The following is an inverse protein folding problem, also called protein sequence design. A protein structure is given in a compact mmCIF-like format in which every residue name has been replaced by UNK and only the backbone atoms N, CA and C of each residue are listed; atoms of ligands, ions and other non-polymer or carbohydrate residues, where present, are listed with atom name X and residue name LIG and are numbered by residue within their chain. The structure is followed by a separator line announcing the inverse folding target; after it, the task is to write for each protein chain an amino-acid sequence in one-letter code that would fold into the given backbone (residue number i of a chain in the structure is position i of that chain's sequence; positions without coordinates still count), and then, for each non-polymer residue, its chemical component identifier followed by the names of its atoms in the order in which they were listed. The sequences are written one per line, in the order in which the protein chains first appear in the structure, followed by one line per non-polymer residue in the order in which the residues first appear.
data_IF_089642812158
#
_entry.id   IF_089642812158
#
_cell.length_a   1.000
_cell.length_b   1.000
_cell.length_c   1.000
_cell.angle_alpha   90.00
_cell.angle_beta   90.00
_cell.angle_gamma   90.00
#
_symmetry.space_group_name_H-M   'P 1'
#
loop_
_entity.id
_entity.type
_entity.pdbx_description
1 polymer ?
#
# COMPACT_ATOMS: atom_id res chain seq x y z
N UNK A 1 18.13 18.76 16.86
CA UNK A 1 16.77 17.46 16.52
C UNK A 1 17.40 16.41 17.00
N UNK A 2 16.78 15.46 17.63
CA UNK A 2 16.95 13.75 17.19
C UNK A 2 16.06 12.82 16.16
N UNK A 3 17.67 12.39 15.58
CA UNK A 3 17.06 11.85 14.08
C UNK A 3 17.00 10.46 14.46
N UNK A 4 17.19 10.17 15.58
CA UNK A 4 16.75 8.34 16.22
C UNK A 4 15.25 8.49 16.40
N UNK A 5 14.49 9.57 16.98
CA UNK A 5 13.47 9.60 17.33
C UNK A 5 12.33 10.02 16.17
N UNK A 6 13.11 10.72 15.14
CA UNK A 6 12.45 10.95 14.11
C UNK A 6 12.07 9.92 13.26
N UNK A 7 13.50 8.74 12.83
CA UNK A 7 13.20 7.61 12.26
C UNK A 7 11.84 6.80 13.12
N UNK A 8 12.20 6.03 14.65
CA UNK A 8 11.25 5.58 15.25
C UNK A 8 10.20 6.23 14.74
N UNK A 9 9.71 7.36 14.90
CA UNK A 9 8.48 8.06 14.72
C UNK A 9 7.71 7.96 13.43
N UNK A 10 8.76 8.32 12.25
CA UNK A 10 8.06 7.78 10.87
C UNK A 10 7.94 7.14 10.77
N UNK A 11 8.74 5.49 11.09
CA UNK A 11 8.40 4.02 11.02
C UNK A 11 7.18 3.81 11.60
N UNK A 12 6.77 3.94 12.81
CA UNK A 12 5.57 3.74 13.63
C UNK A 12 4.24 4.81 12.80
N UNK A 13 4.46 5.65 12.31
CA UNK A 13 3.40 6.97 12.03
C UNK A 13 3.13 6.14 10.42
N UNK A 14 4.26 5.07 10.12
CA UNK A 14 3.70 5.11 8.61
C UNK A 14 3.23 3.43 8.46
N UNK A 15 3.69 2.61 9.67
CA UNK A 15 2.63 1.57 10.07
C UNK A 15 1.74 1.89 10.20
N UNK A 16 0.65 3.11 11.01
CA UNK A 16 -0.29 3.29 11.13
C UNK A 16 -1.22 3.77 10.10
N UNK A 17 -0.29 4.50 9.62
CA UNK A 17 -0.81 4.81 8.24
C UNK A 17 -1.53 3.86 7.09
N UNK A 18 -0.73 2.85 6.75
CA UNK A 18 -1.09 1.76 6.03
C UNK A 18 -2.32 0.67 6.66
N UNK A 19 -1.89 0.60 7.50
CA UNK A 19 -3.53 0.18 8.45
C UNK A 19 -5.03 0.92 8.04
N UNK A 20 -4.94 1.65 8.33
CA UNK A 20 -5.85 2.88 7.63
C UNK A 20 -6.24 3.08 6.69
N UNK A 21 -5.43 2.75 5.59
CA UNK A 21 -5.43 2.97 4.27
C UNK A 21 -5.58 1.44 3.88
N UNK A 22 -5.93 0.06 4.79
CA UNK A 22 -6.16 -0.83 4.59
C UNK A 22 -8.00 -0.86 5.07
N UNK A 23 -7.94 -0.32 6.47
CA UNK A 23 -9.14 -0.08 6.99
C UNK A 23 -10.19 0.10 5.87
N UNK A 24 -9.50 1.52 5.69
CA UNK A 24 -10.55 2.56 4.51
C UNK A 24 -11.07 2.09 2.89
N UNK A 25 -9.91 0.81 2.95
CA UNK A 25 -10.21 -0.11 1.74
C UNK A 25 -11.15 -0.85 1.68
N UNK A 26 -11.67 -1.38 2.91
CA UNK A 26 -12.79 -2.42 3.16
C UNK A 26 -14.04 -2.04 3.55
N UNK A 27 -13.60 -0.92 4.19
CA UNK A 27 -15.43 -0.12 4.41
C UNK A 27 -15.65 0.67 3.12
N UNK A 28 -15.12 1.00 2.39
CA UNK A 28 -15.63 1.58 1.31
C UNK A 28 -15.58 0.88 -0.04
N UNK A 29 -14.99 -0.22 -0.14
CA UNK A 29 -14.83 -1.14 -1.13
C UNK A 29 -13.88 -0.20 -2.62
N UNK A 30 -13.06 0.76 -2.06
CA UNK A 30 -12.06 1.39 -2.69
C UNK A 30 -11.03 0.95 -2.96
N UNK A 31 -10.28 1.47 -4.43
CA UNK A 31 -8.70 0.91 -4.52
C UNK A 31 -7.77 2.22 -4.05
N UNK A 32 -7.19 2.21 -2.79
CA UNK A 32 -6.72 3.08 -2.47
C UNK A 32 -5.24 2.83 -2.27
N UNK A 33 -3.92 4.08 -2.69
CA UNK A 33 -3.04 3.93 -2.99
C UNK A 33 -2.04 5.10 -2.18
N UNK A 34 -0.83 4.81 -2.11
CA UNK A 34 0.01 5.51 -0.82
C UNK A 34 1.35 5.22 -1.40
N UNK A 35 1.74 6.44 -1.39
CA UNK A 35 3.49 6.78 -1.82
C UNK A 35 4.19 7.24 -0.68
N UNK A 36 4.83 7.11 0.07
CA UNK A 36 5.82 7.77 1.11
C UNK A 36 7.15 7.89 1.03
N UNK A 37 7.40 8.98 1.29
CA UNK A 37 8.75 9.50 0.57
C UNK A 37 9.39 9.33 1.97
N UNK A 38 10.43 8.83 2.12
CA UNK A 38 11.32 8.94 3.36
C UNK A 38 12.80 10.45 2.82
N UNK A 39 12.15 11.72 4.08
CA UNK A 39 13.22 12.89 3.62
C UNK A 39 14.44 12.95 4.12
N UNK A 40 14.72 11.18 5.07
CA UNK A 40 16.20 11.61 5.20
C UNK A 40 17.11 11.23 3.97
N UNK A 41 16.48 9.88 3.29
CA UNK A 41 17.70 9.31 2.74
C UNK A 41 16.90 9.25 0.97
N UNK A 42 16.18 9.75 0.79
CA UNK A 42 15.32 9.86 -0.23
C UNK A 42 14.49 8.19 -1.08
N UNK A 43 14.67 7.58 -0.06
CA UNK A 43 14.08 6.05 -0.58
C UNK A 43 12.65 6.53 -0.25
N UNK A 44 11.84 5.87 -1.33
CA UNK A 44 10.55 5.81 -1.65
C UNK A 44 9.66 4.21 -0.76
N UNK A 45 8.52 4.06 -0.43
CA UNK A 45 7.62 3.01 -0.72
C UNK A 45 6.47 3.10 -1.22
N UNK A 46 5.56 2.51 -1.88
CA UNK A 46 4.73 2.38 -2.15
C UNK A 46 3.75 1.27 -1.73
N UNK A 47 2.65 1.79 -0.96
CA UNK A 47 1.47 0.47 -0.86
C UNK A 47 0.03 0.77 -1.95
N UNK A 48 -0.44 -0.48 -1.95
CA UNK A 48 -1.58 -0.41 -2.99
C UNK A 48 -2.48 -0.93 -2.31
N UNK A 49 -3.62 -1.36 -2.08
CA UNK A 49 -4.87 -1.93 -1.70
C UNK A 49 -5.78 -1.92 -2.83
N UNK A 50 -5.79 -2.90 -3.67
CA UNK A 50 -6.59 -2.73 -4.39
C UNK A 50 -8.23 -3.37 -3.40
N UNK A 51 -9.46 -2.86 -4.00
CA UNK A 51 -10.69 -2.47 -3.42
C UNK A 51 -10.95 -3.93 -2.67
N UNK A 52 -10.76 -5.28 -3.84
CA UNK A 52 -10.88 -6.75 -3.58
C UNK A 52 -10.45 -7.68 -2.70
N UNK A 53 -9.46 -7.18 -1.59
CA UNK A 53 -8.42 -7.83 -0.57
C UNK A 53 -9.82 -8.63 0.57
N UNK A 54 -10.82 -8.27 0.17
CA UNK A 54 -12.44 -9.03 1.31
C UNK A 54 -12.00 -10.46 1.19
N UNK A 55 -11.63 -10.59 -0.26
CA UNK A 55 -12.05 -12.05 -1.02
C UNK A 55 -10.39 -12.61 -0.92
N UNK A 56 -9.64 -12.32 -0.26
CA UNK A 56 -8.07 -13.14 -0.28
C UNK A 56 -7.29 -12.82 1.22
N UNK A 57 -7.82 -13.42 2.29
CA UNK A 57 -6.75 -13.65 3.41
C UNK A 57 -6.11 -15.09 3.18
N UNK A 58 -5.39 -15.48 3.56
CA UNK A 58 -3.88 -15.26 3.76
C UNK A 58 -3.17 -16.70 2.71
N UNK A 59 -3.52 -16.47 1.59
CA UNK A 59 -3.16 -17.75 0.25
C UNK A 59 -2.39 -16.93 -0.93
N UNK A 60 -1.29 -17.20 -1.54
CA UNK A 60 -0.93 -16.58 -2.93
C UNK A 60 -1.58 -17.47 -3.68
N UNK A 61 -3.79 -16.76 -3.84
CA UNK A 61 -3.83 -17.14 -4.73
C UNK A 61 -3.65 -15.80 -5.87
N UNK A 62 -2.85 -16.17 -6.63
CA UNK A 62 -2.26 -15.83 -8.02
C UNK A 62 -3.83 -16.41 -8.77
N UNK A 63 -4.76 -15.59 -9.46
CA UNK A 63 -6.05 -15.48 -9.59
C UNK A 63 -5.58 -15.06 -10.94
N UNK A 64 -5.20 -15.65 -12.39
CA UNK A 64 -4.58 -15.40 -13.50
C UNK A 64 -5.04 -14.31 -14.18
N UNK A 65 -6.80 -14.10 -13.97
CA UNK A 65 -7.06 -12.89 -14.15
C UNK A 65 -7.00 -11.60 -13.90
N UNK A 66 -6.53 -11.50 -12.49
CA UNK A 66 -6.55 -10.44 -11.88
C UNK A 66 -4.93 -9.70 -12.87
N UNK A 67 -4.31 -10.38 -13.34
CA UNK A 67 -2.37 -9.99 -13.98
C UNK A 67 -2.98 -9.55 -15.17
N UNK A 68 -4.09 -10.12 -16.13
CA UNK A 68 -4.64 -9.67 -17.29
C UNK A 68 -5.11 -8.33 -17.41
N UNK A 69 -5.95 -7.64 -16.30
CA UNK A 69 -6.45 -6.79 -16.09
C UNK A 69 -5.30 -5.35 -15.76
N UNK A 70 -4.42 -5.92 -15.08
CA UNK A 70 -3.38 -4.98 -13.99
C UNK A 70 -2.51 -4.89 -15.90
N UNK A 71 -1.96 -5.94 -16.16
CA UNK A 71 -1.21 -5.95 -17.56
C UNK A 71 -1.60 -5.02 -18.44
N UNK A 72 -3.01 -4.86 -18.83
CA UNK A 72 -3.74 -3.74 -20.17
C UNK A 72 -3.68 -2.70 -19.32
N UNK A 73 -3.68 -2.45 -18.06
CA UNK A 73 -3.83 -1.09 -17.23
C UNK A 73 -1.88 -0.36 -17.48
N UNK A 74 -0.98 -1.43 -17.29
CA UNK A 74 0.04 -1.03 -17.34
C UNK A 74 1.05 -0.85 -18.85
N UNK A 75 0.22 -1.46 -20.02
CA UNK A 75 0.08 -1.37 -20.90
C UNK A 75 -0.04 -0.12 -21.95
N UNK A 76 -1.72 0.16 -21.71
CA UNK A 76 -1.93 1.53 -21.91
C UNK A 76 -1.73 2.94 -21.53
N UNK A 77 -0.69 2.95 -20.56
CA UNK A 77 0.32 4.39 -20.04
C UNK A 77 1.51 3.63 -21.11
#
# INVERSE_FOLDING_TARGET
EDRRRRGICFRKRRAGLVKKAEELAVLCDADVGLLVINPFDGTFQRFAAPATYVLVPPIPVFSSGYLLSRLLIYKKI
#
